data_IF_045471003722
#
_entry.id   IF_045471003722
#
_cell.length_a   1.000
_cell.length_b   1.000
_cell.length_c   1.000
_cell.angle_alpha   90.00
_cell.angle_beta   90.00
_cell.angle_gamma   90.00
#
_symmetry.space_group_name_H-M   'P 1'
#
loop_
_entity.id
_entity.type
_entity.pdbx_description
1 polymer ?
#
# COMPACT_ATOMS: atom_id res chain seq x y z
N UNK A 1 1.39 19.89 -3.33
CA UNK A 1 1.71 19.14 -2.00
C UNK A 1 0.64 17.97 -1.86
N UNK A 2 1.25 16.74 -2.12
CA UNK A 2 0.67 16.00 -1.34
C UNK A 2 0.59 15.36 -0.27
N UNK A 3 -0.96 15.22 0.18
CA UNK A 3 -0.92 14.79 1.73
C UNK A 3 -1.54 13.16 1.31
N UNK A 4 -0.88 12.65 0.09
CA UNK A 4 -1.51 11.12 0.39
C UNK A 4 -0.46 10.50 1.39
N UNK A 5 -0.78 9.60 2.40
CA UNK A 5 -0.45 8.56 3.39
C UNK A 5 0.32 7.05 2.55
N UNK A 6 1.81 6.78 3.00
CA UNK A 6 2.51 5.79 2.58
C UNK A 6 3.10 4.95 3.56
N UNK A 7 2.16 3.84 4.03
CA UNK A 7 2.97 3.09 5.00
C UNK A 7 3.59 1.76 4.83
N UNK A 8 4.68 2.10 5.07
CA UNK A 8 6.03 0.86 4.99
C UNK A 8 5.99 0.04 5.97
N UNK A 9 6.11 -1.61 5.68
CA UNK A 9 6.41 -2.41 6.61
C UNK A 9 7.64 -2.98 6.16
N UNK A 10 8.53 -3.28 7.15
CA UNK A 10 9.43 -3.93 7.22
C UNK A 10 10.05 -4.42 8.40
N UNK A 11 10.43 -5.79 8.48
CA UNK A 11 11.51 -5.95 10.48
C UNK A 11 13.00 -5.02 10.07
N UNK A 12 13.11 -4.92 9.10
CA UNK A 12 14.64 -4.01 9.32
C UNK A 12 14.59 -2.34 9.44
N UNK A 13 14.64 -1.94 10.61
CA UNK A 13 14.20 -0.71 10.84
C UNK A 13 15.36 0.13 10.17
N UNK A 14 16.50 -0.38 9.51
CA UNK A 14 17.31 0.54 8.16
C UNK A 14 16.43 0.95 7.30
N UNK A 15 16.15 -0.03 6.85
CA UNK A 15 15.53 -0.24 5.43
C UNK A 15 14.17 1.05 5.25
N UNK A 16 13.70 1.13 6.28
CA UNK A 16 12.33 1.94 6.73
C UNK A 16 12.87 3.36 7.03
N UNK A 17 14.29 3.56 7.37
CA UNK A 17 14.56 4.93 7.58
C UNK A 17 15.09 5.28 6.37
N UNK A 18 15.62 4.08 5.59
CA UNK A 18 16.26 5.06 4.50
C UNK A 18 14.81 5.42 3.30
N UNK A 19 14.20 4.93 3.36
CA UNK A 19 12.42 5.06 2.50
C UNK A 19 12.47 6.50 3.23
N UNK A 20 12.05 6.71 4.37
CA UNK A 20 11.76 7.72 4.84
C UNK A 20 12.77 8.87 4.36
N UNK A 21 13.77 8.65 5.00
CA UNK A 21 14.93 9.83 4.44
C UNK A 21 14.79 9.91 2.54
N UNK A 22 14.74 9.36 2.05
CA UNK A 22 14.69 9.84 0.33
C UNK A 22 13.09 9.93 0.17
N UNK A 23 12.40 9.46 0.40
CA UNK A 23 10.95 10.28 0.46
C UNK A 23 10.14 10.79 1.30
N UNK A 24 10.64 11.49 2.26
CA UNK A 24 9.64 11.90 2.97
C UNK A 24 9.23 13.51 2.76
N UNK A 25 10.11 13.93 1.57
CA UNK A 25 9.96 15.68 0.86
C UNK A 25 8.77 15.74 0.12
N UNK A 26 8.50 13.82 -0.37
CA UNK A 26 7.62 13.79 -1.71
C UNK A 26 6.27 13.55 -1.34
N UNK A 27 6.18 12.27 0.07
CA UNK A 27 5.55 11.73 0.86
C UNK A 27 4.84 11.97 1.82
N UNK A 28 3.81 11.78 2.59
CA UNK A 28 3.37 11.16 4.02
C UNK A 28 4.36 10.12 3.80
N UNK A 29 5.07 9.52 4.91
CA UNK A 29 5.67 8.40 5.28
C UNK A 29 4.82 8.25 6.44
N UNK A 30 4.55 6.90 6.84
CA UNK A 30 4.67 5.55 8.08
C UNK A 30 5.39 4.72 7.87
N UNK A 31 6.05 4.92 9.30
CA UNK A 31 6.32 3.32 9.33
C UNK A 31 5.74 2.01 10.51
N UNK A 32 6.29 0.83 9.86
CA UNK A 32 5.85 -0.60 10.87
C UNK A 32 7.01 -1.61 10.92
N UNK A 33 7.46 -1.81 11.96
CA UNK A 33 8.19 -2.85 12.16
C UNK A 33 7.72 -4.13 11.89
N UNK A 34 6.56 -4.39 11.95
CA UNK A 34 5.77 -5.96 12.00
C UNK A 34 4.11 -5.16 11.46
N UNK A 35 4.02 -6.68 11.27
CA UNK A 35 2.68 -6.87 10.17
C UNK A 35 1.46 -6.36 11.71
N UNK A 36 1.61 -6.85 12.93
CA UNK A 36 1.10 -6.32 13.82
C UNK A 36 0.83 -4.66 13.65
N UNK A 37 2.13 -4.32 14.31
CA UNK A 37 2.11 -2.58 14.56
C UNK A 37 1.16 -2.58 13.69
N UNK A 38 1.45 -2.72 11.86
CA UNK A 38 0.98 -1.94 10.37
C UNK A 38 -0.49 -1.81 10.94
N UNK A 39 -1.31 -3.29 11.19
CA UNK A 39 -2.92 -3.38 11.57
C UNK A 39 -3.03 -2.14 12.64
N UNK A 40 -2.24 -2.14 13.74
CA UNK A 40 -2.32 -1.11 14.71
C UNK A 40 -2.30 0.27 14.16
N UNK A 41 -1.62 0.55 13.41
CA UNK A 41 -1.50 1.92 13.27
C UNK A 41 -2.83 2.70 12.17
N UNK A 42 -2.93 1.29 11.01
CA UNK A 42 -4.44 1.77 10.55
C UNK A 42 -5.47 1.80 11.08
N UNK A 43 -5.34 0.95 12.22
CA UNK A 43 -6.75 1.00 13.12
C UNK A 43 -6.95 2.31 13.92
N UNK A 44 -5.75 2.31 14.28
CA UNK A 44 -5.61 3.97 15.90
C UNK A 44 -5.71 4.97 14.35
N UNK A 45 -4.78 5.19 13.43
CA UNK A 45 -4.63 6.53 13.05
C UNK A 45 -5.42 6.57 11.38
N UNK A 46 -5.71 5.51 10.98
CA UNK A 46 -6.62 5.44 10.00
C UNK A 46 -5.96 4.99 8.60
N UNK A 47 -6.36 4.92 7.86
CA UNK A 47 -6.34 3.91 6.39
C UNK A 47 -5.45 4.83 5.42
N UNK A 48 -4.43 4.29 4.93
CA UNK A 48 -3.35 5.03 4.08
C UNK A 48 -3.54 4.29 2.39
N UNK A 49 -3.02 5.90 1.68
CA UNK A 49 -3.57 5.25 0.36
C UNK A 49 -2.78 4.25 -0.12
N UNK A 50 -1.51 4.01 0.11
CA UNK A 50 -0.79 2.93 -0.30
C UNK A 50 -0.16 2.52 0.86
N UNK A 51 -0.12 0.95 0.60
CA UNK A 51 0.66 0.13 2.08
C UNK A 51 1.74 -0.50 1.08
N UNK A 52 3.24 -0.37 1.53
CA UNK A 52 4.20 -1.49 1.37
C UNK A 52 5.26 -2.33 2.00
N UNK A 53 4.57 -3.30 1.72
CA UNK A 53 4.93 -4.23 2.28
C UNK A 53 6.58 -5.54 2.19
N UNK A 54 7.33 -5.76 2.94
CA UNK A 54 7.85 -6.47 2.73
C UNK A 54 7.34 -8.36 2.51
N UNK A 55 8.00 -9.09 2.49
CA UNK A 55 6.72 -10.39 2.21
C UNK A 55 7.95 -11.36 2.98
N UNK A 56 8.75 -11.22 3.62
CA UNK A 56 8.88 -11.51 4.92
C UNK A 56 9.25 -11.67 6.15
N UNK A 57 8.46 -11.37 7.26
CA UNK A 57 8.47 -11.46 8.24
C UNK A 57 8.28 -12.01 9.66
N UNK A 58 8.75 -11.93 10.88
CA UNK A 58 8.20 -12.79 11.57
C UNK A 58 7.25 -12.72 12.25
N UNK A 59 6.55 -13.67 12.42
CA UNK A 59 4.99 -13.86 13.14
C UNK A 59 4.37 -13.60 12.26
N UNK A 60 3.72 -12.31 11.34
CA UNK A 60 2.87 -12.53 10.16
C UNK A 60 3.66 -11.88 9.10
N UNK A 61 3.52 -12.43 7.71
CA UNK A 61 4.09 -12.49 6.64
C UNK A 61 3.16 -11.47 5.70
N UNK A 62 4.21 -10.84 5.01
CA UNK A 62 3.58 -9.52 3.99
C UNK A 62 2.14 -10.16 3.36
N UNK A 63 2.47 -10.83 2.48
CA UNK A 63 1.21 -11.36 2.13
C UNK A 63 -0.11 -11.68 3.43
N UNK A 64 0.22 -12.37 4.26
CA UNK A 64 -1.09 -12.23 4.93
C UNK A 64 -1.90 -10.73 5.75
N UNK A 65 -0.47 -9.77 5.92
CA UNK A 65 -0.93 -8.55 6.11
C UNK A 65 -1.76 -7.92 5.17
N UNK A 66 -1.25 -8.01 3.86
CA UNK A 66 -1.62 -7.63 2.43
C UNK A 66 -3.08 -7.80 2.44
N UNK A 67 -3.58 -9.50 2.52
CA UNK A 67 -4.73 -10.03 2.55
C UNK A 67 -5.65 -9.00 3.63
N UNK A 68 -5.09 -9.11 4.58
CA UNK A 68 -5.84 -8.69 5.73
C UNK A 68 -6.70 -7.45 5.35
N UNK A 69 -5.37 -6.09 5.30
CA UNK A 69 -5.72 -4.95 4.90
C UNK A 69 -6.68 -4.66 3.76
N UNK A 70 -6.15 -5.63 2.58
CA UNK A 70 -7.57 -5.91 1.62
C UNK A 70 -8.92 -5.71 1.75
N UNK A 71 -9.20 -6.41 3.10
CA UNK A 71 -10.21 -6.72 3.65
C UNK A 71 -10.83 -5.63 4.61
N UNK A 72 -9.74 -5.25 5.05
CA UNK A 72 -10.36 -3.96 6.17
C UNK A 72 -10.41 -2.83 5.56
N UNK A 73 -9.66 -2.61 4.38
CA UNK A 73 -9.50 -1.12 3.94
C UNK A 73 -9.26 -1.56 2.57
N UNK A 74 -10.54 -1.57 1.66
CA UNK A 74 -10.19 -2.13 0.26
C UNK A 74 -9.95 -1.17 -0.56
N UNK A 75 -10.38 0.07 -0.19
CA UNK A 75 -9.25 1.12 -0.61
C UNK A 75 -7.26 1.41 -1.19
N UNK A 76 -7.23 1.08 0.12
CA UNK A 76 -6.05 1.08 0.17
C UNK A 76 -4.83 0.00 -1.34
N UNK A 77 -4.13 0.97 -2.16
CA UNK A 77 -3.19 0.46 -3.07
C UNK A 77 -2.09 -0.64 -2.29
N UNK A 78 -1.91 -1.78 -2.74
CA UNK A 78 -0.61 -2.92 -2.19
C UNK A 78 -0.04 -2.91 -2.99
N UNK A 79 1.67 -2.80 -2.31
CA UNK A 79 2.81 -3.32 -3.10
C UNK A 79 3.46 -3.91 -2.60
N UNK A 80 4.04 -4.78 -2.31
CA UNK A 80 5.04 -6.22 -2.19
C UNK A 80 6.80 -5.54 -2.55
N UNK A 81 6.95 -6.04 -1.25
CA UNK A 81 8.80 -5.83 -2.00
C UNK A 81 8.80 -7.13 -1.51
N UNK A 82 9.69 -7.91 -2.19
CA UNK A 82 9.96 -9.03 -2.51
C UNK A 82 11.60 -9.79 -2.81
N UNK A 83 12.03 -10.67 -2.47
CA UNK A 83 13.82 -11.29 -2.81
C UNK A 83 13.33 -11.86 -4.42
N UNK A 84 14.50 -12.17 -5.03
CA UNK A 84 14.29 -12.48 -6.44
C UNK A 84 14.03 -13.56 -6.54
N UNK A 85 14.07 -14.77 -5.09
CA UNK A 85 14.11 -16.11 -4.87
C UNK A 85 12.66 -16.08 -4.72
N UNK A 86 11.41 -15.08 -4.58
CA UNK A 86 10.34 -15.07 -3.99
C UNK A 86 9.21 -14.57 -5.06
N UNK A 87 9.93 -14.35 -6.45
CA UNK A 87 9.07 -13.89 -7.72
C UNK A 87 7.80 -14.61 -7.98
N UNK A 88 7.79 -15.70 -8.04
CA UNK A 88 6.63 -17.12 -8.05
C UNK A 88 5.93 -16.57 -7.60
N UNK A 89 5.52 -16.01 -6.08
CA UNK A 89 4.90 -16.34 -5.03
C UNK A 89 4.43 -14.77 -5.49
N UNK A 90 4.93 -14.02 -5.57
CA UNK A 90 4.67 -12.33 -5.95
C UNK A 90 3.68 -12.22 -7.00
N UNK A 91 4.43 -13.28 -7.97
CA UNK A 91 3.59 -12.92 -9.41
C UNK A 91 2.20 -13.78 -9.19
N UNK A 92 2.12 -14.70 -8.36
CA UNK A 92 0.49 -15.24 -8.27
C UNK A 92 -0.26 -14.36 -7.33
N UNK A 93 0.35 -13.73 -6.59
CA UNK A 93 -0.40 -12.52 -5.60
C UNK A 93 -1.16 -11.78 -6.60
N UNK A 94 -0.50 -10.94 -7.50
CA UNK A 94 -0.84 -9.79 -8.71
C UNK A 94 -1.89 -10.56 -9.51
N UNK A 95 -1.44 -11.56 -9.81
CA UNK A 95 -2.40 -12.06 -10.50
C UNK A 95 -4.17 -12.45 -10.32
N UNK A 96 -3.75 -12.97 -8.77
CA UNK A 96 -5.16 -13.08 -8.71
C UNK A 96 -5.77 -11.59 -8.07
N UNK A 97 -5.33 -10.80 -8.03
CA UNK A 97 -5.40 -9.35 -7.92
C UNK A 97 -5.75 -8.98 -6.29
N UNK A 98 -4.55 -9.54 -5.19
CA UNK A 98 -4.60 -9.46 -4.06
C UNK A 98 -3.59 -8.01 -3.86
N UNK A 99 -2.75 -8.29 -4.79
CA UNK A 99 -1.77 -6.77 -4.69
C UNK A 99 -1.63 -6.09 -6.09
N UNK A 100 -1.45 -4.79 -6.30
CA UNK A 100 -1.46 -3.72 -6.95
C UNK A 100 -0.29 -3.98 -8.08
N UNK A 101 1.02 -4.11 -6.98
CA UNK A 101 2.54 -4.68 -8.08
C UNK A 101 3.29 -5.13 -7.19
N UNK A 102 4.40 -5.68 -7.43
CA UNK A 102 5.79 -6.25 -6.51
C UNK A 102 6.98 -5.63 -7.08
N UNK A 103 7.71 -5.17 -6.41
CA UNK A 103 9.10 -4.95 -6.53
C UNK A 103 10.44 -5.85 -6.26
N UNK A 104 11.21 -6.47 -6.82
CA UNK A 104 12.94 -7.08 -6.43
C UNK A 104 13.35 -5.74 -5.94
N UNK A 105 13.76 -6.85 -4.43
CA UNK A 105 14.81 -6.06 -3.87
C UNK A 105 16.50 -6.62 -4.32
N UNK A 106 17.60 -5.53 -4.55
CA UNK A 106 17.23 -3.96 -4.00
C UNK A 106 16.41 -3.18 -4.63
N UNK A 107 16.16 -2.24 -4.86
CA UNK A 107 15.27 -1.17 -5.04
C UNK A 107 15.87 0.23 -5.25
N UNK A 108 16.15 0.75 -6.19
CA UNK A 108 16.46 2.18 -6.68
C UNK A 108 15.44 3.48 -5.99
N UNK A 109 15.62 4.47 -5.63
CA UNK A 109 15.08 5.39 -5.17
C UNK A 109 14.24 6.08 -6.75
N UNK A 110 14.68 6.14 -8.05
CA UNK A 110 13.53 6.53 -8.90
C UNK A 110 12.84 5.09 -8.96
N UNK A 111 12.69 4.11 -9.48
CA UNK A 111 12.27 2.72 -9.77
C UNK A 111 11.03 3.12 -8.37
N UNK A 112 11.27 3.20 -6.76
CA UNK A 112 10.42 3.28 -5.85
C UNK A 112 9.68 4.50 -6.34
N UNK A 113 10.22 5.62 -6.38
CA UNK A 113 9.25 6.86 -6.66
C UNK A 113 7.89 6.77 -7.91
N UNK A 114 8.41 6.30 -8.69
CA UNK A 114 7.41 5.72 -9.96
C UNK A 114 6.75 5.18 -9.55
N UNK A 115 6.73 4.16 -8.80
CA UNK A 115 6.17 3.30 -8.69
C UNK A 115 4.87 3.60 -8.00
N UNK A 116 5.19 4.89 -6.93
CA UNK A 116 4.53 4.77 -6.01
C UNK A 116 3.89 6.49 -6.68
N UNK A 117 4.38 6.48 -7.66
CA UNK A 117 3.21 7.92 -7.74
C UNK A 117 2.17 6.92 -8.65
N UNK A 118 2.46 5.87 -9.53
CA UNK A 118 1.66 4.89 -9.96
C UNK A 118 0.66 4.70 -9.00
N UNK A 119 0.86 3.90 -7.93
CA UNK A 119 0.37 3.67 -6.91
C UNK A 119 -1.06 4.94 -6.05
N UNK A 120 -0.58 5.72 -6.37
CA UNK A 120 -1.35 7.03 -5.75
C UNK A 120 -2.60 7.44 -7.13
N UNK A 121 -2.02 7.34 -8.64
CA UNK A 121 -2.51 7.24 -9.42
C UNK A 121 -4.02 6.39 -9.40
N UNK A 122 -3.90 5.14 -8.86
CA UNK A 122 -4.41 4.04 -8.89
C UNK A 122 -5.28 4.51 -7.75
N UNK A 123 -4.84 5.04 -6.73
CA UNK A 123 -5.49 5.30 -5.16
C UNK A 123 -6.68 6.16 -5.29
N UNK A 124 -6.58 7.62 -6.28
CA UNK A 124 -7.20 8.29 -6.39
C UNK A 124 -8.42 8.34 -7.24
N UNK A 125 -7.99 7.14 -8.65
CA UNK A 125 -9.20 6.52 -9.35
C UNK A 125 -10.42 5.57 -8.79
N UNK A 126 -9.95 4.99 -7.72
CA UNK A 126 -10.04 3.76 -7.49
C UNK A 126 -11.38 4.45 -6.15
N UNK A 127 -10.96 5.82 -5.43
CA UNK A 127 -12.07 6.45 -4.63
C UNK A 127 -12.83 7.79 -5.24
N UNK A 128 -11.90 8.42 -6.64
CA UNK A 128 -13.14 9.09 -7.43
C UNK A 128 -14.14 8.19 -7.72
N UNK A 129 -13.88 7.26 -8.15
CA UNK A 129 -15.14 6.17 -8.97
C UNK A 129 -16.25 6.15 -7.75
N UNK A 130 -15.67 5.11 -6.68
CA UNK A 130 -16.17 4.75 -5.74
C UNK A 130 -17.16 6.67 -4.89
N UNK A 131 -16.78 7.52 -4.75
CA UNK A 131 -17.33 8.79 -5.09
C UNK A 131 -18.15 9.19 -5.96
N UNK A 132 -18.13 9.10 -7.32
CA UNK A 132 -19.08 9.39 -8.10
C UNK A 132 -20.29 8.56 -8.35
N UNK A 133 -19.96 6.67 -7.67
CA UNK A 133 -21.30 5.94 -8.06
C UNK A 133 -22.13 6.68 -6.74
N UNK A 134 -21.73 7.04 -5.46
CA UNK A 134 -22.62 7.32 -4.20
C UNK A 134 -23.16 8.38 -4.66
N UNK A 135 -22.55 9.43 -5.41
CA UNK A 135 -22.83 10.63 -5.82
C UNK A 135 -24.47 10.47 -6.66
N UNK A 136 -24.11 9.59 -7.81
CA UNK A 136 -24.89 8.98 -9.08
C UNK A 136 -26.49 8.14 -8.12
N UNK A 137 -25.75 7.50 -7.03
CA UNK A 137 -27.33 6.69 -6.26
C UNK A 137 -28.11 7.45 -5.58
N UNK A 138 -27.55 8.86 -4.85
CA UNK A 138 -27.99 9.43 -4.10
C UNK A 138 -28.99 10.15 -5.18
N UNK A 139 -28.40 11.23 -6.51
CA UNK A 139 -29.23 11.98 -7.48
C UNK A 139 -29.92 11.38 -8.01
N UNK A 140 -30.28 9.84 -8.28
CA UNK A 140 -30.94 8.85 -8.71
C UNK A 140 -32.32 8.65 -7.89
N UNK A 141 -32.16 8.45 -6.35
CA UNK A 141 -32.86 8.86 -5.38
C UNK A 141 -33.63 10.01 -5.52
N UNK A 142 -33.03 11.12 -5.47
CA UNK A 142 -33.82 12.67 -5.45
C UNK A 142 -34.44 13.13 -6.35
N UNK A 143 -34.23 12.00 -7.71
CA UNK A 143 -35.26 12.58 -9.20
C UNK A 143 -36.79 11.78 -9.10
N UNK A 144 -36.32 10.84 -8.49
CA UNK A 144 -37.73 10.19 -7.65
C UNK A 144 -38.92 10.73 -7.41
#
# INVERSE_FOLDING_TARGET
MTDYDILFVDDELRILQAFERQLRKRFSIRTAESAQEALKILEVDGPCAVIVSDMWMPGMDGIKLLTQVKNLYPNTVQIMLTAHTDQKTAIDAVNCGQIFKFLTKPIGPEALTSLLDSAIREYRLITAEKELLSQTLKGSVNVL
#
